data_IF_467531045606
#
_entry.id   IF_467531045606
#
_cell.length_a   1.000
_cell.length_b   1.000
_cell.length_c   1.000
_cell.angle_alpha   90.00
_cell.angle_beta   90.00
_cell.angle_gamma   90.00
#
_symmetry.space_group_name_H-M   'P 1'
#
loop_
_entity.id
_entity.type
_entity.pdbx_description
1 polymer ?
#
# COMPACT_ATOMS: atom_id res chain seq x y z
N UNK A 1 -30.50 14.08 13.28
CA UNK A 1 -31.50 13.42 13.00
C UNK A 1 -31.22 12.84 11.81
N UNK A 2 -31.53 14.01 10.49
CA UNK A 2 -31.63 13.94 8.80
C UNK A 2 -29.91 12.63 8.57
N UNK A 3 -28.94 12.95 9.11
CA UNK A 3 -27.59 12.39 8.57
C UNK A 3 -27.33 11.19 8.91
N UNK A 4 -27.73 10.52 10.00
CA UNK A 4 -27.72 9.64 11.01
C UNK A 4 -29.09 8.52 9.63
N UNK A 5 -30.09 9.25 8.99
CA UNK A 5 -30.72 8.03 8.34
C UNK A 5 -30.40 7.96 7.04
N UNK A 6 -29.54 9.31 6.53
CA UNK A 6 -28.50 8.54 5.36
C UNK A 6 -27.69 7.98 5.42
N UNK A 7 -26.67 8.48 6.81
CA UNK A 7 -26.02 6.94 7.17
C UNK A 7 -26.41 5.67 6.78
N UNK A 8 -27.63 5.65 7.80
CA UNK A 8 -28.37 3.87 8.00
C UNK A 8 -28.92 3.87 6.21
N UNK A 9 -29.37 4.90 5.62
CA UNK A 9 -30.33 4.10 4.30
C UNK A 9 -28.58 4.00 2.91
N UNK A 10 -27.54 4.54 3.17
CA UNK A 10 -26.33 4.42 2.71
C UNK A 10 -25.37 3.48 2.90
N UNK A 11 -25.62 2.79 4.26
CA UNK A 11 -25.33 1.50 4.92
C UNK A 11 -26.25 0.02 4.75
N UNK A 12 -27.62 0.30 4.44
CA UNK A 12 -28.66 -0.72 3.98
C UNK A 12 -28.34 -0.53 2.41
N UNK A 13 -28.01 0.36 2.30
CA UNK A 13 -27.94 0.24 0.35
C UNK A 13 -26.80 -0.62 -0.08
N UNK A 14 -25.68 -0.45 0.70
CA UNK A 14 -24.66 -1.28 0.68
C UNK A 14 -24.84 -2.94 0.87
N UNK A 15 -25.35 -3.12 2.00
CA UNK A 15 -26.12 -4.46 2.53
C UNK A 15 -27.14 -5.15 1.81
N UNK A 16 -27.82 -3.93 0.92
CA UNK A 16 -29.30 -4.69 -0.37
C UNK A 16 -28.62 -4.95 -1.67
N UNK A 17 -27.53 -4.32 -1.65
CA UNK A 17 -26.75 -4.71 -3.24
C UNK A 17 -25.87 -5.85 -3.19
N UNK A 18 -26.08 -6.48 -1.87
CA UNK A 18 -25.05 -7.76 -1.77
C UNK A 18 -25.98 -8.74 -1.81
N UNK A 19 -27.05 -8.50 -1.75
CA UNK A 19 -28.64 -10.31 -1.51
C UNK A 19 -28.76 -10.22 -3.04
N UNK A 20 -28.52 -9.79 -4.26
CA UNK A 20 -28.96 -9.96 -5.70
C UNK A 20 -27.53 -10.70 -6.53
N UNK A 21 -26.70 -11.18 -6.08
CA UNK A 21 -25.75 -11.44 -6.87
C UNK A 21 -25.40 -12.82 -6.33
N UNK A 22 -25.66 -13.73 -6.91
CA UNK A 22 -25.73 -15.16 -6.75
C UNK A 22 -24.02 -15.12 -6.96
N UNK A 23 -23.86 -15.56 -5.53
CA UNK A 23 -22.43 -15.76 -5.02
C UNK A 23 -22.12 -16.45 -5.59
N UNK A 24 -21.46 -15.87 -6.55
CA UNK A 24 -19.77 -16.75 -7.01
C UNK A 24 -19.14 -15.26 -5.72
N UNK A 25 -18.52 -15.19 -5.07
CA UNK A 25 -18.07 -14.27 -4.09
C UNK A 25 -17.11 -13.82 -4.20
N UNK A 26 -17.10 -12.25 -4.98
CA UNK A 26 -16.00 -11.93 -5.25
C UNK A 26 -14.69 -11.79 -3.83
N UNK A 27 -14.02 -12.70 -4.37
CA UNK A 27 -12.73 -13.36 -3.18
C UNK A 27 -12.16 -11.85 -2.96
N UNK A 28 -12.69 -10.90 -1.94
CA UNK A 28 -11.92 -9.81 -1.73
C UNK A 28 -10.32 -10.55 -1.40
N UNK A 29 -8.99 -10.55 -2.58
CA UNK A 29 -7.97 -10.96 -2.07
C UNK A 29 -7.36 -10.16 -0.95
N UNK A 30 -6.67 -10.82 -0.29
CA UNK A 30 -5.96 -9.98 1.33
C UNK A 30 -5.05 -11.59 1.47
N UNK A 31 -4.14 -10.91 2.23
CA UNK A 31 -2.79 -11.64 2.26
C UNK A 31 -1.73 -11.51 1.91
N UNK A 32 -0.84 -11.89 2.07
CA UNK A 32 1.10 -11.21 2.63
C UNK A 32 1.17 -11.10 0.60
N UNK A 33 1.83 -10.13 0.38
CA UNK A 33 2.44 -10.12 -1.13
C UNK A 33 4.05 -9.30 -0.94
N UNK A 34 4.53 -9.61 -1.98
CA UNK A 34 6.19 -8.86 -1.78
C UNK A 34 5.65 -7.99 -3.16
N UNK A 35 6.59 -6.95 -2.23
CA UNK A 35 6.36 -5.56 -2.98
C UNK A 35 8.24 -5.07 -3.62
N UNK A 36 8.53 -4.90 -4.78
CA UNK A 36 9.89 -5.20 -5.48
C UNK A 36 9.75 -3.66 -5.87
N UNK A 37 10.59 -3.33 -5.49
CA UNK A 37 11.07 -1.69 -6.19
C UNK A 37 12.20 -0.97 -6.69
N UNK A 38 12.64 -0.88 -7.91
CA UNK A 38 13.85 0.01 -8.28
C UNK A 38 13.85 1.23 -7.18
N UNK A 39 15.09 0.99 -6.58
CA UNK A 39 15.75 2.27 -6.18
C UNK A 39 17.07 2.94 -6.40
N UNK A 40 18.01 2.55 -7.56
CA UNK A 40 19.36 2.99 -7.95
C UNK A 40 19.18 2.04 -9.31
N UNK A 41 19.58 3.28 -10.31
CA UNK A 41 20.01 2.43 -11.35
C UNK A 41 21.52 2.38 -11.21
N UNK A 42 22.11 1.15 -11.45
CA UNK A 42 23.47 0.79 -11.90
C UNK A 42 24.36 0.64 -13.31
N UNK A 43 25.50 0.71 -13.56
CA UNK A 43 25.68 1.05 -14.50
C UNK A 43 25.91 0.13 -15.49
N UNK A 44 25.31 0.17 -17.04
CA UNK A 44 24.98 -1.00 -18.06
C UNK A 44 26.81 -1.32 -18.51
N UNK A 45 27.46 -2.53 -17.37
CA UNK A 45 28.40 -2.82 -17.64
C UNK A 45 28.21 -4.60 -17.67
N UNK A 46 29.67 -5.08 -18.26
CA UNK A 46 29.20 -6.63 -18.08
C UNK A 46 28.98 -7.20 -16.88
N UNK A 47 29.28 -6.66 -15.74
CA UNK A 47 29.50 -7.15 -14.47
C UNK A 47 27.93 -6.82 -13.48
N UNK A 48 27.24 -5.76 -14.10
CA UNK A 48 25.51 -6.14 -13.98
C UNK A 48 24.76 -7.18 -14.83
N UNK A 49 25.54 -7.92 -16.02
CA UNK A 49 24.76 -7.95 -17.00
C UNK A 49 24.19 -9.55 -16.33
N UNK A 50 22.98 -9.54 -16.88
CA UNK A 50 22.04 -11.23 -16.45
C UNK A 50 22.71 -12.16 -17.43
N UNK A 51 22.81 -13.45 -17.40
CA UNK A 51 22.59 -14.50 -18.66
C UNK A 51 21.68 -14.21 -19.63
N UNK A 52 20.71 -13.24 -19.69
CA UNK A 52 19.87 -13.29 -20.78
C UNK A 52 20.18 -11.70 -21.65
N UNK A 53 21.54 -11.17 -21.39
CA UNK A 53 22.14 -10.15 -21.66
C UNK A 53 20.95 -8.64 -21.10
N UNK A 54 20.55 -8.74 -20.04
CA UNK A 54 20.05 -7.85 -19.54
C UNK A 54 20.82 -7.16 -18.34
N UNK A 55 20.23 -6.00 -17.75
CA UNK A 55 20.96 -5.13 -16.78
C UNK A 55 20.58 -5.14 -15.53
N UNK A 56 21.39 -4.96 -14.40
CA UNK A 56 21.03 -5.79 -13.06
C UNK A 56 20.75 -4.14 -12.61
N UNK A 57 19.71 -3.68 -11.95
CA UNK A 57 19.33 -2.45 -11.20
C UNK A 57 19.86 -2.66 -9.62
N UNK A 58 19.86 -1.72 -8.86
CA UNK A 58 19.58 -1.95 -7.50
C UNK A 58 18.28 -1.69 -6.93
N UNK A 59 17.25 -2.32 -6.72
CA UNK A 59 15.99 -2.36 -5.79
C UNK A 59 15.78 -2.96 -4.29
N UNK A 60 14.71 -2.49 -3.94
CA UNK A 60 13.96 -2.94 -2.86
C UNK A 60 13.26 -4.17 -2.40
N UNK A 61 13.19 -5.25 -1.93
CA UNK A 61 12.26 -6.42 -1.38
C UNK A 61 11.41 -6.22 -0.36
N UNK A 62 10.64 -5.90 -0.01
CA UNK A 62 9.47 -6.35 1.40
C UNK A 62 8.56 -7.02 0.98
N UNK A 63 8.05 -7.43 2.37
CA UNK A 63 6.39 -8.00 1.93
C UNK A 63 5.44 -7.19 3.21
N UNK A 64 4.61 -6.96 2.27
CA UNK A 64 3.21 -6.46 3.57
C UNK A 64 2.12 -6.94 3.66
N UNK A 65 1.79 -7.09 4.19
CA UNK A 65 -0.02 -7.55 4.29
C UNK A 65 -0.54 -6.74 3.54
N UNK A 66 -1.75 -7.27 2.47
CA UNK A 66 -2.55 -5.88 1.79
C UNK A 66 -4.12 -6.32 1.67
N UNK A 67 -4.92 -5.69 1.43
CA UNK A 67 -6.05 -5.85 1.48
C UNK A 67 -6.48 -5.60 -0.15
N UNK A 68 -7.10 -6.13 -0.83
CA UNK A 68 -7.28 -5.86 -2.36
C UNK A 68 -6.10 -5.72 -3.61
N UNK A 69 -4.67 -5.70 -2.94
CA UNK A 69 -4.00 -5.62 -3.56
C UNK A 69 -3.35 -4.14 -3.89
N UNK A 70 -4.62 -3.36 -3.33
CA UNK A 70 -4.09 -2.23 -3.23
C UNK A 70 -3.55 -1.87 -1.70
N UNK A 71 -3.91 -1.70 -0.78
CA UNK A 71 -4.08 -0.91 0.59
C UNK A 71 -3.26 -2.11 1.48
N UNK A 72 -1.84 -1.20 1.84
CA UNK A 72 -0.88 -2.12 2.87
C UNK A 72 -1.49 -1.90 3.85
N UNK A 73 -1.68 -2.81 4.94
CA UNK A 73 -2.11 -2.40 6.67
C UNK A 73 -0.96 -2.65 7.04
N UNK A 74 -0.08 -3.48 7.15
CA UNK A 74 0.87 -4.09 7.79
C UNK A 74 2.40 -4.49 7.51
N UNK A 75 3.77 -4.10 7.33
CA UNK A 75 5.04 -4.77 6.83
C UNK A 75 5.27 -5.69 7.55
N UNK A 76 5.62 -6.78 7.07
CA UNK A 76 5.41 -8.23 7.82
C UNK A 76 6.94 -8.56 8.11
N UNK A 77 8.13 -8.40 6.63
CA UNK A 77 9.35 -8.41 6.65
C UNK A 77 9.85 -7.31 6.74
N UNK A 78 10.79 -7.11 7.19
CA UNK A 78 12.01 -6.28 7.12
C UNK A 78 12.61 -5.65 5.79
N UNK A 79 12.42 -4.54 4.93
CA UNK A 79 13.01 -4.25 3.60
C UNK A 79 14.38 -4.66 3.71
N UNK A 80 15.03 -4.63 2.50
CA UNK A 80 16.56 -5.48 2.31
C UNK A 80 16.60 -5.07 0.82
N UNK A 81 17.89 -4.88 0.40
CA UNK A 81 18.31 -4.46 -1.04
C UNK A 81 18.61 -5.41 -1.46
N UNK A 82 18.49 -5.37 -2.62
CA UNK A 82 18.49 -6.97 -3.92
C UNK A 82 18.86 -6.32 -5.16
N UNK A 83 19.69 -6.72 -5.67
CA UNK A 83 19.66 -7.16 -7.34
C UNK A 83 18.35 -7.36 -8.09
N UNK A 84 18.09 -5.90 -8.73
CA UNK A 84 16.56 -6.02 -9.59
C UNK A 84 16.88 -5.91 -11.27
N UNK A 85 16.57 -7.03 -11.74
CA UNK A 85 16.37 -7.05 -13.53
C UNK A 85 14.51 -6.77 -13.82
N UNK A 86 14.86 -5.06 -13.95
CA UNK A 86 12.91 -5.04 -14.66
C UNK A 86 12.81 -5.21 -15.74
N UNK A 87 13.35 -5.61 -16.48
CA UNK A 87 13.02 -6.51 -18.03
C UNK A 87 12.38 -7.87 -17.80
N UNK A 88 13.29 -8.77 -16.65
CA UNK A 88 12.93 -9.97 -16.03
C UNK A 88 12.03 -10.07 -15.53
N UNK A 89 11.40 -8.82 -14.59
CA UNK A 89 10.29 -9.08 -13.46
C UNK A 89 11.29 -9.91 -12.30
N UNK A 90 12.62 -10.22 -11.99
CA UNK A 90 13.49 -10.93 -11.36
C UNK A 90 14.28 -10.17 -10.36
N UNK A 91 14.19 -10.79 -8.92
CA UNK A 91 15.58 -10.16 -8.45
C UNK A 91 16.29 -10.70 -8.04
N UNK A 92 17.49 -10.40 -7.61
CA UNK A 92 18.61 -11.57 -7.22
C UNK A 92 19.22 -11.00 -5.69
N UNK A 93 19.62 -12.10 -4.60
CA UNK A 93 19.98 -12.14 -3.57
C UNK A 93 21.31 -11.94 -3.57
N UNK A 94 21.99 -10.49 -2.90
CA UNK A 94 23.00 -10.01 -3.08
C UNK A 94 23.55 -10.26 -1.30
N UNK A 95 24.89 -10.99 -1.45
CA UNK A 95 25.78 -11.07 -0.36
C UNK A 95 25.95 -9.66 0.34
N UNK A 96 26.24 -9.58 1.98
CA UNK A 96 26.57 -8.21 2.42
C UNK A 96 27.89 -7.85 1.67
N UNK A 97 28.49 -8.34 1.28
CA UNK A 97 30.05 -8.20 0.66
C UNK A 97 29.62 -7.49 -1.07
N UNK A 98 28.46 -8.29 -1.63
CA UNK A 98 28.46 -8.03 -2.46
C UNK A 98 27.56 -6.61 -2.69
N UNK A 99 26.97 -6.43 -2.00
CA UNK A 99 26.05 -4.99 -1.70
C UNK A 99 26.67 -4.29 -1.53
N UNK A 100 28.31 -4.22 -0.26
CA UNK A 100 28.94 -3.51 0.25
C UNK A 100 29.83 -2.60 -0.67
N UNK A 101 30.47 -4.20 -1.73
CA UNK A 101 31.38 -3.30 -3.19
C UNK A 101 30.26 -2.50 -3.69
N UNK A 102 29.48 -3.01 -4.09
CA UNK A 102 28.09 -2.18 -4.88
C UNK A 102 27.68 -0.66 -4.78
N UNK A 103 27.65 -0.30 -3.28
CA UNK A 103 27.12 0.91 -2.62
C UNK A 103 28.61 1.61 -2.52
N UNK A 104 29.44 1.22 -2.54
CA UNK A 104 30.77 1.90 -2.73
C UNK A 104 31.16 2.31 -3.96
N UNK A 105 31.44 1.84 -4.89
CA UNK A 105 31.57 1.81 -5.96
C UNK A 105 30.86 2.71 -6.86
N UNK A 106 29.61 2.42 -6.50
CA UNK A 106 28.11 3.60 -7.55
C UNK A 106 27.81 5.02 -6.27
N UNK A 107 28.96 4.85 -4.80
CA UNK A 107 28.87 5.81 -4.24
C UNK A 107 27.61 5.79 -3.49
N UNK A 108 26.16 4.56 -3.16
CA UNK A 108 24.75 4.82 -2.67
C UNK A 108 25.46 4.40 -1.65
N UNK A 109 23.97 5.50 -1.04
CA UNK A 109 23.93 5.42 0.92
C UNK A 109 22.60 4.51 0.76
N UNK A 110 23.45 2.50 1.09
CA UNK A 110 22.45 1.83 1.48
C UNK A 110 21.33 2.21 2.57
N UNK A 111 21.49 2.97 3.49
CA UNK A 111 20.39 3.16 4.81
C UNK A 111 19.46 4.01 3.82
N UNK A 112 19.35 4.99 2.99
CA UNK A 112 18.94 6.19 2.15
C UNK A 112 18.12 5.15 1.36
N UNK A 113 18.89 4.27 0.65
CA UNK A 113 17.79 4.04 -0.19
C UNK A 113 17.25 2.47 0.16
N UNK A 114 17.37 2.04 1.49
CA UNK A 114 16.89 1.11 2.10
C UNK A 114 15.75 1.17 3.24
N UNK A 115 14.26 1.93 1.94
CA UNK A 115 13.75 2.54 2.82
C UNK A 115 12.08 2.29 2.13
N UNK A 116 11.15 1.78 3.26
CA UNK A 116 9.89 1.69 2.60
C UNK A 116 9.44 2.84 2.80
N UNK A 117 8.29 2.79 1.49
CA UNK A 117 7.47 3.88 0.83
C UNK A 117 6.53 4.12 2.19
N UNK A 118 6.68 5.59 1.94
CA UNK A 118 5.32 6.01 3.18
C UNK A 118 3.73 5.72 3.00
N UNK A 119 3.31 5.04 1.53
CA UNK A 119 2.44 4.74 1.18
C UNK A 119 2.39 3.40 2.23
N UNK A 120 3.44 2.33 1.43
CA UNK A 120 2.97 0.97 2.29
C UNK A 120 3.22 1.01 3.82
N UNK A 121 3.68 1.66 4.27
CA UNK A 121 4.15 2.22 5.94
C UNK A 121 2.87 2.61 6.78
N UNK A 122 2.06 3.33 5.66
CA UNK A 122 0.90 4.46 6.27
C UNK A 122 -0.10 4.19 6.26
N UNK A 123 -0.09 3.85 4.70
CA UNK A 123 -1.55 3.73 3.78
C UNK A 123 -3.08 2.92 4.64
N UNK A 124 -2.41 2.01 4.91
CA UNK A 124 -4.12 1.51 5.56
C UNK A 124 -4.14 2.47 6.84
N UNK A 125 -3.10 2.74 7.78
CA UNK A 125 -3.09 3.35 8.86
C UNK A 125 -4.19 4.53 8.78
N UNK A 126 -3.49 5.40 7.71
CA UNK A 126 -4.35 6.14 7.50
C UNK A 126 -5.72 6.29 6.91
N UNK A 127 -6.09 5.33 5.84
CA UNK A 127 -7.44 4.85 5.66
C UNK A 127 -8.18 4.37 7.24
N UNK A 128 -7.80 3.34 7.94
CA UNK A 128 -8.38 3.17 9.30
C UNK A 128 -8.71 3.96 9.84
N UNK A 129 -7.81 5.74 10.30
CA UNK A 129 -8.35 6.42 11.02
C UNK A 129 -9.29 7.44 10.05
N UNK A 130 -9.14 7.61 8.69
CA UNK A 130 -10.53 8.08 8.01
C UNK A 130 -11.71 7.29 8.85
N UNK A 131 -11.64 6.04 8.29
CA UNK A 131 -12.57 5.17 8.44
C UNK A 131 -13.19 5.70 10.20
N UNK A 132 -12.55 5.62 11.28
CA UNK A 132 -13.01 5.77 12.46
C UNK A 132 -13.11 7.30 13.25
N UNK A 133 -12.72 8.36 11.86
CA UNK A 133 -12.69 9.80 11.93
C UNK A 133 -14.62 9.74 11.57
N UNK A 134 -14.87 8.95 10.61
CA UNK A 134 -16.14 9.02 9.78
C UNK A 134 -17.24 8.54 10.74
N UNK A 135 -16.64 7.76 11.41
CA UNK A 135 -17.84 6.67 12.68
C UNK A 135 -18.14 7.83 13.71
N UNK A 136 -17.27 8.53 14.35
CA UNK A 136 -16.89 9.51 15.06
C UNK A 136 -17.77 10.62 14.91
N UNK A 137 -17.94 11.15 13.45
CA UNK A 137 -18.55 12.01 13.03
C UNK A 137 -20.17 11.79 12.76
N UNK A 138 -20.63 10.52 12.57
CA UNK A 138 -21.48 10.25 12.21
C UNK A 138 -22.10 10.07 13.72
N UNK A 139 -21.74 10.05 14.83
CA UNK A 139 -22.47 9.90 15.93
C UNK A 139 -22.86 11.53 16.32
N UNK A 140 -21.91 12.74 15.56
CA UNK A 140 -22.58 13.91 16.76
C UNK A 140 -23.47 13.93 16.13
N UNK A 141 -24.36 14.53 17.29
CA UNK A 141 -25.78 14.76 17.01
C UNK A 141 -25.86 16.10 16.24
N UNK A 142 -26.21 16.06 15.06
CA UNK A 142 -26.42 17.57 14.74
C UNK A 142 -27.82 18.67 15.41
N UNK A 143 -27.35 19.90 15.41
CA UNK A 143 -28.22 20.86 16.31
C UNK A 143 -28.92 20.78 15.34
N UNK A 144 -30.38 20.93 16.08
CA UNK A 144 -31.53 20.49 15.32
C UNK A 144 -31.58 22.51 15.37
N UNK A 145 -31.90 23.49 14.07
CA UNK A 145 -32.71 24.84 13.93
C UNK A 145 -33.58 24.75 14.46
N UNK A 146 -34.11 25.62 15.94
CA UNK A 146 -35.06 25.89 16.64
C UNK A 146 -36.20 26.56 15.12
N UNK A 147 -37.04 26.14 14.53
CA UNK A 147 -38.08 26.62 13.56
C UNK A 147 -38.60 27.57 14.91
N UNK A 148 -38.82 28.61 15.11
CA UNK A 148 -39.48 29.41 15.83
C UNK A 148 -41.52 29.83 14.96
N UNK A 149 -42.14 29.32 15.54
CA UNK A 149 -43.16 30.11 14.72
C UNK A 149 -43.78 31.17 14.52
N UNK A 150 -44.11 31.18 13.21
CA UNK A 150 -44.33 32.50 12.81
C UNK A 150 -45.98 33.03 13.41
N UNK A 151 -46.06 33.73 14.02
CA UNK A 151 -47.31 34.21 14.48
C UNK A 151 -47.89 35.30 13.26
N UNK A 152 -49.24 34.89 12.79
CA UNK A 152 -50.10 35.78 11.98
C UNK A 152 -51.15 36.38 12.47
#
# INVERSE_FOLDING_TARGET
>A
MKHLTLFFAFGALLFLSCQTVSARGVKIPFGDREVLNKVADLPDTEEYKTDNGNYIDLGTIHQEFNIAYILPLDIEQEHRLVGYCEKEDTYYELTEEQLSAILKENNLDGEKLNKVGFYSRYGGKIVGLIIIALIIWGFIPSKKKKTEPVEV
#
